data_IF_090711561082
#
_entry.id   IF_090711561082
#
_cell.length_a   1.000
_cell.length_b   1.000
_cell.length_c   1.000
_cell.angle_alpha   90.00
_cell.angle_beta   90.00
_cell.angle_gamma   90.00
#
_symmetry.space_group_name_H-M   'P 1'
#
loop_
_entity.id
_entity.type
_entity.pdbx_description
1 polymer ?
#
# COMPACT_ATOMS: atom_id res chain seq x y z
N UNK A 1 -3.31 -7.44 -28.58
CA UNK A 1 -1.92 -7.77 -29.38
C UNK A 1 -0.54 -6.62 -29.19
N UNK A 2 -0.45 -6.35 -30.79
CA UNK A 2 0.58 -5.57 -30.81
C UNK A 2 1.43 -4.62 -30.13
N UNK A 3 -0.04 -3.35 -29.61
CA UNK A 3 0.73 -2.62 -28.66
C UNK A 3 1.07 -3.22 -26.88
N UNK A 4 0.68 -4.44 -26.39
CA UNK A 4 0.96 -5.39 -25.85
C UNK A 4 2.51 -5.37 -25.66
N UNK A 5 2.85 -5.89 -27.00
CA UNK A 5 4.47 -6.35 -26.94
C UNK A 5 5.37 -5.17 -27.05
N UNK A 6 4.91 -3.86 -27.62
CA UNK A 6 5.04 -2.80 -27.93
C UNK A 6 5.74 -2.32 -26.41
N UNK A 7 4.95 -2.21 -25.29
CA UNK A 7 4.92 -1.93 -24.38
C UNK A 7 5.35 -2.77 -23.25
N UNK A 8 5.72 -3.60 -23.52
CA UNK A 8 6.64 -4.91 -22.61
C UNK A 8 8.27 -4.72 -22.75
N UNK A 9 8.25 -4.48 -24.27
CA UNK A 9 9.49 -4.91 -25.16
C UNK A 9 11.03 -4.16 -23.95
N UNK A 10 10.77 -2.80 -23.62
CA UNK A 10 11.58 -2.33 -22.29
C UNK A 10 11.68 -3.04 -21.21
N UNK A 11 10.56 -3.81 -20.46
CA UNK A 11 10.67 -4.87 -19.30
C UNK A 11 11.31 -5.78 -19.59
N UNK A 12 11.17 -6.64 -21.04
CA UNK A 12 11.91 -7.68 -21.80
C UNK A 12 13.33 -7.46 -21.81
N UNK A 13 14.09 -6.23 -22.38
CA UNK A 13 15.45 -6.11 -22.05
C UNK A 13 15.96 -6.09 -21.20
N UNK A 14 15.10 -5.13 -19.90
CA UNK A 14 15.79 -4.99 -18.45
C UNK A 14 16.10 -6.02 -18.20
N UNK A 15 15.34 -7.16 -18.21
CA UNK A 15 14.99 -8.15 -17.27
C UNK A 15 15.92 -9.20 -18.11
N UNK A 16 16.53 -9.37 -19.61
CA UNK A 16 17.49 -10.22 -20.36
C UNK A 16 18.47 -9.94 -19.94
N UNK A 17 18.80 -8.13 -19.99
CA UNK A 17 20.06 -7.59 -19.88
C UNK A 17 20.72 -7.51 -18.16
N UNK A 18 19.24 -7.93 -17.46
CA UNK A 18 20.16 -7.72 -16.07
C UNK A 18 21.14 -9.81 -15.42
N UNK A 19 20.39 -10.35 -16.17
CA UNK A 19 20.90 -11.84 -15.88
C UNK A 19 22.58 -12.08 -17.12
N UNK A 20 22.81 -10.88 -17.70
CA UNK A 20 23.92 -10.92 -18.77
C UNK A 20 25.32 -10.96 -17.86
N UNK A 21 26.08 -11.40 -18.29
CA UNK A 21 27.29 -10.77 -17.67
C UNK A 21 27.93 -9.52 -18.11
N UNK A 22 28.81 -8.45 -17.71
CA UNK A 22 29.02 -6.82 -18.24
C UNK A 22 29.78 -7.60 -19.58
N UNK A 23 31.11 -8.05 -19.73
CA UNK A 23 31.38 -8.43 -21.18
C UNK A 23 30.25 -8.87 -22.28
N UNK A 24 29.29 -9.63 -22.22
CA UNK A 24 28.36 -9.67 -22.74
C UNK A 24 27.40 -8.81 -22.87
N UNK A 25 27.23 -7.36 -22.44
CA UNK A 25 26.38 -6.52 -22.32
C UNK A 25 26.95 -5.47 -23.61
N UNK A 26 28.81 -5.61 -23.53
CA UNK A 26 29.14 -4.43 -23.92
C UNK A 26 29.52 -5.13 -25.64
N UNK A 27 29.38 -6.49 -26.12
CA UNK A 27 28.93 -6.73 -27.20
C UNK A 27 27.80 -6.14 -27.97
N UNK A 28 26.98 -5.89 -27.49
CA UNK A 28 25.71 -4.74 -28.13
C UNK A 28 24.61 -5.33 -28.40
N UNK A 29 24.19 -6.37 -28.03
CA UNK A 29 22.81 -6.69 -28.33
C UNK A 29 22.22 -6.69 -27.07
N UNK A 30 21.53 -6.07 -27.10
CA UNK A 30 20.39 -5.70 -25.67
C UNK A 30 19.25 -7.10 -25.65
N UNK A 31 18.54 -7.46 -27.12
CA UNK A 31 17.40 -7.84 -26.99
C UNK A 31 17.56 -9.36 -27.58
N UNK A 32 18.77 -10.20 -27.16
CA UNK A 32 19.51 -11.71 -27.55
C UNK A 32 19.40 -12.29 -26.10
N UNK A 33 18.85 -13.51 -25.66
CA UNK A 33 18.86 -13.71 -24.58
C UNK A 33 20.07 -13.95 -23.84
N UNK A 34 20.32 -14.29 -22.35
CA UNK A 34 21.85 -14.54 -22.26
C UNK A 34 22.57 -15.74 -22.51
N UNK A 35 23.25 -15.87 -22.90
CA UNK A 35 24.29 -17.15 -23.21
C UNK A 35 24.80 -18.02 -21.98
N UNK A 36 24.77 -17.04 -20.59
CA UNK A 36 24.90 -17.94 -19.52
C UNK A 36 24.03 -16.82 -18.93
N UNK A 37 23.55 -17.17 -18.01
CA UNK A 37 22.48 -16.95 -16.78
C UNK A 37 23.57 -16.14 -15.58
N UNK A 38 23.48 -15.25 -15.53
CA UNK A 38 24.60 -14.61 -14.37
C UNK A 38 23.90 -13.55 -13.07
N UNK A 39 23.64 -13.80 -12.04
CA UNK A 39 22.76 -13.47 -11.36
C UNK A 39 23.81 -12.20 -10.20
N UNK A 40 25.08 -11.83 -10.76
CA UNK A 40 26.07 -10.95 -10.29
C UNK A 40 25.26 -9.65 -10.50
N UNK A 41 24.95 -8.73 -10.85
CA UNK A 41 24.17 -7.75 -10.76
C UNK A 41 23.31 -7.45 -10.02
N UNK A 42 22.60 -8.47 -9.84
CA UNK A 42 21.50 -8.51 -8.95
C UNK A 42 21.88 -8.40 -7.37
N UNK A 43 23.47 -9.53 -7.04
CA UNK A 43 23.98 -9.12 -5.60
C UNK A 43 24.75 -8.20 -5.66
N UNK A 44 25.42 -7.49 -6.41
CA UNK A 44 25.88 -6.48 -6.48
C UNK A 44 25.20 -5.07 -6.01
N UNK A 45 23.68 -5.44 -6.67
CA UNK A 45 22.32 -4.32 -6.29
C UNK A 45 21.96 -4.30 -4.95
N UNK A 46 22.02 -5.41 -4.44
CA UNK A 46 21.34 -6.30 -3.59
C UNK A 46 22.16 -6.10 -2.46
N UNK A 47 23.75 -6.34 -2.08
CA UNK A 47 24.65 -6.41 -1.35
C UNK A 47 25.50 -5.46 -1.47
N UNK A 48 25.99 -4.53 -2.30
CA UNK A 48 26.73 -4.13 -2.44
C UNK A 48 28.53 -4.63 -2.53
N UNK A 49 28.24 -5.97 -2.84
CA UNK A 49 29.57 -6.45 -2.46
C UNK A 49 29.84 -6.44 -3.94
N UNK A 50 31.55 -6.35 -4.46
CA UNK A 50 32.40 -6.03 -5.58
C UNK A 50 32.16 -4.65 -6.46
N UNK A 51 32.01 -3.64 -5.74
CA UNK A 51 32.19 -2.83 -6.19
C UNK A 51 32.94 -1.14 -5.40
N UNK A 52 33.77 -0.85 -5.01
CA UNK A 52 34.25 0.27 -4.56
C UNK A 52 33.22 1.61 -4.63
N UNK A 53 32.41 1.57 -5.24
CA UNK A 53 31.01 2.46 -5.10
C UNK A 53 30.83 2.62 -3.90
N UNK A 54 30.88 3.54 -3.04
CA UNK A 54 30.83 3.88 -1.60
C UNK A 54 29.40 3.31 -1.06
N UNK A 55 29.25 2.17 -0.78
CA UNK A 55 28.14 1.94 0.58
C UNK A 55 26.10 1.96 0.15
N UNK A 56 26.32 1.88 -1.21
CA UNK A 56 25.43 2.08 -2.04
C UNK A 56 24.55 1.12 -2.16
N UNK A 57 23.45 0.42 -1.29
CA UNK A 57 22.84 -1.06 -1.91
C UNK A 57 21.75 -0.96 -1.41
N UNK A 58 20.90 -1.81 -2.26
CA UNK A 58 19.19 -1.60 -1.99
C UNK A 58 19.13 -2.25 -0.92
N UNK A 59 19.66 -3.23 -0.23
CA UNK A 59 18.81 -4.25 1.10
C UNK A 59 18.52 -3.15 2.13
N UNK A 60 19.25 -1.92 2.15
CA UNK A 60 18.97 -1.42 3.81
C UNK A 60 17.43 -0.45 3.02
N UNK A 61 17.48 -0.22 1.81
CA UNK A 61 16.44 0.59 1.51
C UNK A 61 14.74 -0.01 1.68
N UNK A 62 15.03 -1.21 0.99
CA UNK A 62 14.36 -2.38 0.90
C UNK A 62 13.49 -2.54 1.98
N UNK A 63 14.09 -2.83 3.06
CA UNK A 63 13.94 -2.71 4.86
C UNK A 63 13.42 -1.87 4.95
N UNK A 64 14.32 -0.67 5.45
CA UNK A 64 13.45 0.88 5.60
C UNK A 64 11.85 0.90 4.97
N UNK A 65 11.91 0.73 3.65
CA UNK A 65 10.34 0.96 2.77
C UNK A 65 9.54 -0.43 3.45
N UNK A 66 10.01 -1.58 3.66
CA UNK A 66 9.09 -2.08 4.24
C UNK A 66 8.60 -2.11 5.53
N UNK A 67 9.78 -2.00 6.00
CA UNK A 67 9.02 -1.44 7.95
C UNK A 67 8.02 -0.30 8.14
N UNK A 68 8.16 0.87 6.46
CA UNK A 68 7.24 1.98 6.35
C UNK A 68 5.84 1.33 5.80
N UNK A 69 6.03 0.72 5.03
CA UNK A 69 4.72 0.59 4.15
C UNK A 69 3.70 -0.44 4.54
N UNK A 70 4.50 -1.64 4.89
CA UNK A 70 3.44 -3.04 5.70
C UNK A 70 2.64 -2.22 6.76
N UNK A 71 3.33 -1.75 7.64
CA UNK A 71 2.65 -1.32 8.99
C UNK A 71 1.31 0.05 8.58
N UNK A 72 1.64 0.71 7.72
CA UNK A 72 1.14 1.56 7.10
C UNK A 72 -0.50 1.17 6.39
N UNK A 73 -0.15 0.19 5.95
CA UNK A 73 -1.47 -0.71 5.06
C UNK A 73 -1.95 -1.22 6.00
N UNK A 74 -1.33 -2.33 6.95
CA UNK A 74 -2.10 -2.61 7.60
C UNK A 74 -3.27 -1.73 8.54
N UNK A 75 -2.61 -0.83 9.04
CA UNK A 75 -3.17 0.51 9.98
C UNK A 75 -4.14 1.01 8.81
N UNK A 76 -3.90 1.79 7.83
CA UNK A 76 -4.90 2.27 6.93
C UNK A 76 -5.72 1.14 6.78
N UNK A 77 -6.09 -0.01 6.23
CA UNK A 77 -6.73 -1.07 5.91
C UNK A 77 -7.69 -0.96 7.18
N UNK A 78 -7.39 -1.45 7.49
CA UNK A 78 -7.77 -1.95 9.16
C UNK A 78 -8.78 -1.02 9.69
N UNK A 79 -8.15 0.38 9.84
CA UNK A 79 -9.13 1.58 10.68
C UNK A 79 -10.35 2.21 9.32
N UNK A 80 -9.94 1.79 7.73
CA UNK A 80 -10.63 1.91 6.69
C UNK A 80 -11.73 1.27 6.56
N UNK A 81 -11.31 -0.20 7.24
CA UNK A 81 -12.84 -0.92 7.03
C UNK A 81 -13.33 -0.82 8.26
N UNK A 82 -13.37 -0.48 9.62
CA UNK A 82 -13.58 -0.48 10.90
C UNK A 82 -14.63 0.67 10.55
N UNK A 83 -14.59 1.89 10.24
CA UNK A 83 -14.61 3.32 9.79
C UNK A 83 -16.07 2.90 8.47
N UNK A 84 -15.62 2.33 7.44
CA UNK A 84 -16.69 1.62 6.37
C UNK A 84 -17.92 0.86 6.71
N UNK A 85 -17.51 0.12 7.58
CA UNK A 85 -18.65 -0.45 9.04
C UNK A 85 -19.47 0.83 9.95
N UNK A 86 -19.02 1.32 10.35
CA UNK A 86 -19.50 2.15 10.78
C UNK A 86 -20.64 3.16 10.50
N UNK A 87 -19.53 3.95 9.35
CA UNK A 87 -20.63 4.95 8.28
C UNK A 87 -21.90 3.64 7.91
N UNK A 88 -21.84 2.81 7.87
CA UNK A 88 -22.84 1.86 6.59
C UNK A 88 -23.72 1.12 7.75
N UNK A 89 -23.19 0.09 8.16
CA UNK A 89 -23.93 -0.73 9.25
C UNK A 89 -24.21 -0.40 10.26
N UNK A 90 -23.61 0.44 11.18
CA UNK A 90 -23.87 0.82 12.64
C UNK A 90 -23.58 2.40 12.51
N UNK A 91 -24.98 3.18 12.00
CA UNK A 91 -25.12 4.76 11.12
C UNK A 91 -25.65 5.00 13.16
N UNK A 92 -25.16 6.48 12.94
CA UNK A 92 -24.74 7.30 14.04
C UNK A 92 -25.57 8.97 13.53
N UNK A 93 -25.78 9.71 14.54
CA UNK A 93 -26.12 10.94 13.90
C UNK A 93 -24.91 11.56 13.65
N UNK A 94 -25.23 11.90 12.48
CA UNK A 94 -23.32 12.52 11.92
C UNK A 94 -22.78 12.12 10.92
N UNK A 95 -23.19 10.60 10.52
CA UNK A 95 -22.45 9.55 9.95
C UNK A 95 -22.43 10.29 8.29
N UNK A 96 -22.79 10.43 8.13
CA UNK A 96 -22.76 11.67 6.76
C UNK A 96 -21.37 12.60 6.55
N UNK A 97 -21.87 13.51 7.81
CA UNK A 97 -20.57 14.52 8.16
C UNK A 97 -19.62 14.19 8.37
N UNK A 98 -19.25 13.05 9.01
CA UNK A 98 -17.97 12.46 9.06
C UNK A 98 -17.52 11.93 7.86
N UNK A 99 -18.20 11.32 7.15
CA UNK A 99 -18.27 10.30 5.82
C UNK A 99 -17.46 11.23 5.00
N UNK A 100 -18.01 12.86 4.72
CA UNK A 100 -17.81 13.78 3.71
C UNK A 100 -16.27 14.55 4.32
N UNK A 101 -16.35 14.25 5.61
CA UNK A 101 -14.85 14.40 6.15
C UNK A 101 -13.54 14.20 5.32
N UNK A 102 -14.07 12.51 5.76
CA UNK A 102 -13.33 11.42 5.40
C UNK A 102 -13.28 11.81 3.34
N UNK A 103 -14.11 12.29 2.56
CA UNK A 103 -14.41 12.35 1.10
C UNK A 103 -13.13 13.91 1.12
N UNK A 104 -13.63 14.19 1.70
CA UNK A 104 -12.81 15.41 1.70
C UNK A 104 -11.37 15.07 1.63
N UNK A 105 -11.06 14.57 2.57
CA UNK A 105 -9.58 14.31 2.71
C UNK A 105 -8.59 13.51 1.57
N UNK A 106 -9.74 13.42 0.70
CA UNK A 106 -8.73 12.02 -0.83
C UNK A 106 -8.48 13.36 -1.68
N UNK A 107 -9.15 14.74 -1.68
CA UNK A 107 -8.79 15.54 -2.75
C UNK A 107 -8.19 16.48 -1.59
N UNK A 108 -7.58 16.36 -0.68
CA UNK A 108 -6.34 17.73 -0.31
C UNK A 108 -5.14 17.29 -1.27
N UNK A 109 -4.63 18.12 -1.64
CA UNK A 109 -3.01 18.24 -2.37
C UNK A 109 -2.16 17.74 -1.05
N UNK A 110 -0.90 17.01 -0.90
CA UNK A 110 -0.26 16.66 -0.13
C UNK A 110 0.56 17.29 0.11
N UNK A 111 1.58 18.19 -0.65
CA UNK A 111 1.83 19.50 -0.87
C UNK A 111 1.28 20.27 -0.08
N UNK A 112 0.19 20.79 -0.16
CA UNK A 112 -0.64 21.97 0.91
C UNK A 112 -0.37 21.74 2.48
N UNK A 113 0.10 21.04 2.96
CA UNK A 113 -0.28 19.99 4.41
C UNK A 113 1.10 19.84 4.78
N UNK A 114 2.30 19.47 3.76
CA UNK A 114 3.47 19.10 4.30
C UNK A 114 4.16 19.90 5.47
N UNK A 115 3.90 21.75 5.03
CA UNK A 115 4.62 22.20 6.42
C UNK A 115 3.55 21.88 7.98
N UNK A 116 2.55 21.94 7.90
CA UNK A 116 1.74 21.64 9.42
C UNK A 116 1.89 20.08 9.64
N UNK A 117 2.00 18.93 8.80
CA UNK A 117 2.71 17.83 8.77
C UNK A 117 4.03 17.84 9.39
N UNK A 118 4.87 18.19 9.17
CA UNK A 118 6.01 18.41 9.64
C UNK A 118 6.07 19.14 11.24
N UNK A 119 5.68 19.71 11.13
CA UNK A 119 5.31 20.70 12.26
C UNK A 119 4.77 19.58 13.29
N UNK A 120 3.32 19.34 13.13
CA UNK A 120 2.91 18.31 13.66
C UNK A 120 3.64 16.92 14.14
N UNK A 121 4.39 16.68 13.12
CA UNK A 121 5.64 15.48 13.51
C UNK A 121 6.53 15.95 14.48
N UNK A 122 7.16 17.25 14.24
CA UNK A 122 8.42 17.74 14.97
C UNK A 122 7.84 17.95 16.60
N UNK A 123 6.54 18.35 16.82
CA UNK A 123 5.44 18.06 18.08
C UNK A 123 5.28 17.13 19.05
N UNK A 124 5.65 15.83 17.95
CA UNK A 124 4.74 14.04 18.49
C UNK A 124 6.32 13.45 19.01
N UNK A 125 7.63 14.47 18.37
CA UNK A 125 8.93 14.05 18.33
C UNK A 125 9.34 12.72 17.83
N UNK A 126 8.23 12.88 16.41
CA UNK A 126 8.62 11.63 15.83
C UNK A 126 8.70 11.85 14.69
N UNK A 127 9.27 13.14 14.27
CA UNK A 127 10.12 13.99 12.84
C UNK A 127 11.41 13.05 12.49
N UNK A 128 11.67 12.80 11.38
CA UNK A 128 13.28 12.32 10.62
C UNK A 128 12.68 10.85 10.70
N UNK A 129 11.83 9.96 11.70
CA UNK A 129 11.79 8.10 11.65
C UNK A 129 10.73 7.42 11.07
N UNK A 130 10.99 6.43 10.74
CA UNK A 130 10.24 5.67 10.33
C UNK A 130 8.67 5.79 10.75
N UNK A 131 8.70 5.32 12.21
CA UNK A 131 7.53 5.72 12.63
C UNK A 131 6.44 7.26 12.27
N UNK A 132 7.25 8.50 12.24
CA UNK A 132 6.40 9.55 11.77
C UNK A 132 5.69 9.09 10.12
N UNK A 133 6.83 8.21 9.40
CA UNK A 133 6.48 7.93 7.86
C UNK A 133 5.08 7.11 8.27
N UNK A 134 4.93 6.07 9.15
CA UNK A 134 4.22 5.23 8.95
C UNK A 134 2.84 5.83 9.66
N UNK A 135 2.58 6.45 10.49
CA UNK A 135 1.74 7.43 10.84
C UNK A 135 1.02 8.43 9.86
N UNK A 136 1.79 9.29 9.01
CA UNK A 136 2.01 9.83 7.75
C UNK A 136 0.61 9.14 6.94
N UNK A 137 1.57 8.14 6.47
CA UNK A 137 1.06 6.94 5.19
C UNK A 137 -0.31 6.54 5.88
N UNK A 138 -0.62 5.92 6.99
CA UNK A 138 -1.82 5.05 7.76
C UNK A 138 -2.95 6.70 7.21
N UNK A 139 -2.62 7.86 8.07
CA UNK A 139 -3.55 8.86 7.95
C UNK A 139 -4.10 9.59 6.13
N UNK A 140 -3.19 9.72 5.64
CA UNK A 140 -3.51 9.49 4.13
C UNK A 140 -4.14 8.19 3.45
N UNK A 141 -4.00 7.42 3.72
CA UNK A 141 -4.53 5.76 3.11
C UNK A 141 -5.58 5.92 3.29
N UNK A 142 -6.44 5.86 5.08
CA UNK A 142 -7.69 5.92 5.91
C UNK A 142 -8.84 6.73 5.02
N UNK A 143 -8.21 7.33 4.90
CA UNK A 143 -9.24 8.33 3.92
C UNK A 143 -10.02 7.55 2.28
N UNK A 144 -9.01 7.10 1.75
CA UNK A 144 -9.20 6.49 0.06
C UNK A 144 -9.69 4.82 0.62
N UNK A 145 -9.35 3.92 2.03
CA UNK A 145 -9.89 3.16 2.91
C UNK A 145 -10.58 3.09 3.07
N UNK A 146 -11.58 4.01 3.79
CA UNK A 146 -13.28 3.93 4.44
C UNK A 146 -13.40 4.19 2.87
N UNK A 147 -13.37 5.23 2.12
CA UNK A 147 -14.00 5.12 0.76
C UNK A 147 -14.09 3.79 -0.13
N UNK A 148 -13.52 2.85 -0.03
CA UNK A 148 -13.62 1.58 -0.89
C UNK A 148 -14.44 0.63 0.47
N UNK A 149 -14.10 0.96 1.55
CA UNK A 149 -14.73 -0.25 2.12
C UNK A 149 -16.35 -0.11 2.47
N UNK A 150 -16.79 1.68 2.21
CA UNK A 150 -17.79 2.08 2.68
C UNK A 150 -18.97 1.31 1.32
N UNK A 151 -18.19 1.82 0.02
CA UNK A 151 -18.80 1.48 -0.76
C UNK A 151 -19.10 -0.40 -0.99
N UNK A 152 -18.40 -1.02 -0.40
CA UNK A 152 -18.02 -2.00 -0.56
C UNK A 152 -19.26 -2.94 0.17
N UNK A 153 -19.27 -2.46 1.67
CA UNK A 153 -20.51 -2.61 2.29
C UNK A 153 -21.60 -2.01 2.59
N UNK A 154 -21.96 -1.10 1.69
CA UNK A 154 -23.40 -0.77 0.98
C UNK A 154 -23.83 -1.74 0.17
N UNK A 155 -22.79 -2.82 -0.39
CA UNK A 155 -23.79 -3.64 -1.15
C UNK A 155 -23.90 -5.02 -0.44
N UNK A 156 -23.61 -5.14 0.57
CA UNK A 156 -23.67 -5.94 1.40
C UNK A 156 -25.07 -6.30 2.45
N UNK A 157 -25.92 -7.61 2.01
CA UNK A 157 -27.46 -7.41 2.86
C UNK A 157 -27.35 -7.18 4.17
N UNK A 158 -28.84 -5.88 4.44
CA UNK A 158 -28.80 -5.65 5.92
C UNK A 158 -28.81 -6.87 6.42
N UNK A 159 -29.39 -7.71 5.90
CA UNK A 159 -29.92 -8.47 6.90
C UNK A 159 -29.38 -9.98 7.43
N UNK A 160 -27.63 -9.66 6.88
CA UNK A 160 -26.97 -10.63 7.46
C UNK A 160 -26.84 -9.99 8.88
N UNK A 161 -26.18 -8.26 8.94
CA UNK A 161 -26.29 -7.87 9.97
C UNK A 161 -27.23 -8.23 11.24
N UNK A 162 -28.33 -8.02 10.74
CA UNK A 162 -29.86 -7.94 11.91
C UNK A 162 -29.84 -9.14 12.10
N UNK A 163 -29.74 -10.78 11.71
CA UNK A 163 -29.53 -11.65 11.91
C UNK A 163 -28.52 -12.03 13.08
N UNK A 164 -27.09 -11.21 12.66
CA UNK A 164 -26.37 -11.49 13.76
C UNK A 164 -26.07 -10.48 15.09
N UNK A 165 -27.40 -9.99 14.49
CA UNK A 165 -27.85 -8.65 16.12
C UNK A 165 -29.03 -9.57 16.97
N UNK A 166 -29.75 -10.34 16.32
CA UNK A 166 -30.46 -11.05 17.19
C UNK A 166 -30.08 -12.67 17.93
N UNK A 167 -28.66 -12.93 16.77
CA UNK A 167 -27.79 -13.67 18.00
C UNK A 167 -27.24 -13.04 19.11
N UNK A 168 -27.15 -12.06 19.23
CA UNK A 168 -26.65 -11.09 20.61
C UNK A 168 -25.25 -10.57 20.24
N UNK A 169 -24.79 -10.71 18.58
CA UNK A 169 -23.31 -9.98 18.31
C UNK A 169 -23.74 -8.43 18.32
N UNK A 170 -22.78 -8.02 19.27
CA UNK A 170 -22.24 -6.77 19.38
C UNK A 170 -21.68 -6.15 18.03
N UNK A 171 -21.33 -4.97 18.23
CA UNK A 171 -19.99 -4.35 17.54
C UNK A 171 -19.28 -4.83 16.82
N UNK A 172 -18.11 -5.22 17.64
CA UNK A 172 -17.06 -5.66 17.28
C UNK A 172 -16.76 -7.18 16.40
N UNK A 173 -18.05 -8.38 17.34
CA UNK A 173 -18.29 -9.75 16.86
C UNK A 173 -18.60 -9.19 15.68
N UNK A 174 -19.61 -8.28 14.94
CA UNK A 174 -20.10 -8.59 13.38
C UNK A 174 -19.08 -8.16 12.77
N UNK A 175 -18.10 -7.11 13.39
CA UNK A 175 -17.08 -6.66 12.55
C UNK A 175 -15.89 -7.92 12.28
N UNK A 176 -15.42 -8.87 13.39
CA UNK A 176 -14.63 -9.88 13.20
C UNK A 176 -15.00 -11.03 12.72
N UNK A 177 -16.05 -11.13 12.81
CA UNK A 177 -16.73 -12.59 12.66
C UNK A 177 -17.82 -12.64 11.34
N UNK A 178 -18.11 -11.19 11.01
CA UNK A 178 -19.15 -11.78 9.76
C UNK A 178 -18.42 -10.37 8.97
N UNK A 179 -18.25 -9.45 8.88
CA UNK A 179 -17.75 -8.18 7.82
C UNK A 179 -16.48 -8.88 7.56
N UNK A 180 -15.55 -8.81 8.59
CA UNK A 180 -13.72 -8.77 7.41
C UNK A 180 -13.45 -10.25 7.32
N UNK A 181 -13.99 -11.46 7.40
CA UNK A 181 -14.12 -12.68 6.51
C UNK A 181 -14.70 -12.10 5.15
N UNK A 182 -15.69 -11.67 5.01
CA UNK A 182 -16.36 -11.40 3.81
C UNK A 182 -15.46 -10.45 2.83
N UNK A 183 -15.02 -9.70 3.52
CA UNK A 183 -14.31 -8.36 2.96
C UNK A 183 -12.77 -8.55 2.21
N UNK A 184 -12.50 -9.75 2.18
CA UNK A 184 -11.39 -10.67 1.43
C UNK A 184 -11.40 -9.57 0.04
N UNK A 185 -12.45 -9.87 -0.48
CA UNK A 185 -11.69 -9.18 -2.68
C UNK A 185 -12.06 -7.69 -1.87
N UNK A 186 -12.44 -7.07 -1.25
CA UNK A 186 -12.16 -5.38 -0.87
C UNK A 186 -10.75 -5.15 -0.45
N UNK A 187 -10.11 -6.04 0.57
CA UNK A 187 -9.32 -5.80 1.57
C UNK A 187 -8.10 -5.85 0.24
N UNK A 188 -7.94 -6.89 -0.93
CA UNK A 188 -7.16 -7.11 -2.20
C UNK A 188 -6.72 -6.03 -2.89
N UNK A 189 -8.07 -5.72 -3.18
CA UNK A 189 -7.85 -4.12 -3.61
C UNK A 189 -7.40 -2.77 -3.12
N UNK A 190 -7.42 -3.23 -1.98
CA UNK A 190 -6.98 -2.10 -1.11
C UNK A 190 -5.70 -1.86 -0.38
N UNK A 191 -4.82 -3.47 -0.58
CA UNK A 191 -3.41 -3.61 -0.20
C UNK A 191 -3.01 -3.45 -1.42
#
# INVERSE_FOLDING_TARGET
GLFAIYYMAPMYVMIVTSLKSMEEIRQGNLMTLPREIVFDAWRIAWSGRGYDAGDVFLKPFFWNSTKMVVPAVIISTFLGALNGYALTKWRFKGDNIVFLLFLFGCFIPYQAILLPMARTLGFLGISNSITGLVVVHSVYGLSFTTLFFRNYYVSISDEIIKSARIDGAGFFKIFFKVLLPISSPIIVVTV
#
